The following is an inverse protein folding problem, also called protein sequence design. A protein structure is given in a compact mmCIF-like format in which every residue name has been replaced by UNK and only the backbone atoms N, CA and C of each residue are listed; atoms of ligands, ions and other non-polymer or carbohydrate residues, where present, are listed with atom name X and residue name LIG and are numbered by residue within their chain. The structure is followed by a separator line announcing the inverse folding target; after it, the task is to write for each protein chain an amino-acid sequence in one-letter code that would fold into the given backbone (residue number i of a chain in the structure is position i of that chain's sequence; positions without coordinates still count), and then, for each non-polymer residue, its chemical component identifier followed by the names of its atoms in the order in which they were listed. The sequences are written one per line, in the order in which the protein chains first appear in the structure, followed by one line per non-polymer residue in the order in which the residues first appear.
data_IF_932695102333
#
_entry.id   IF_932695102333
#
_cell.length_a   1.000
_cell.length_b   1.000
_cell.length_c   1.000
_cell.angle_alpha   90.00
_cell.angle_beta   90.00
_cell.angle_gamma   90.00
#
_symmetry.space_group_name_H-M   'P 1'
#
loop_
_entity.id
_entity.type
_entity.pdbx_description
1 polymer ?
#
# COMPACT_ATOMS: atom_id res chain seq x y z
N UNK A 1 -9.61 -31.66 -4.37
CA UNK A 1 -10.25 -31.92 -4.96
C UNK A 1 -11.18 -30.14 -4.57
N UNK A 2 -10.75 -29.18 -5.69
CA UNK A 2 -10.98 -27.98 -5.01
C UNK A 2 -12.28 -27.45 -5.70
N UNK A 3 -13.30 -27.82 -4.98
CA UNK A 3 -14.89 -27.48 -4.74
C UNK A 3 -14.96 -25.72 -5.39
N UNK A 4 -15.00 -25.13 -6.56
CA UNK A 4 -15.07 -23.76 -7.11
C UNK A 4 -16.55 -23.39 -6.81
N UNK A 5 -17.13 -22.86 -5.35
CA UNK A 5 -18.59 -22.02 -5.26
C UNK A 5 -18.85 -21.14 -5.86
N UNK A 6 -19.18 -20.37 -7.45
CA UNK A 6 -19.02 -19.45 -7.56
C UNK A 6 -20.41 -18.79 -7.01
N UNK A 7 -20.09 -17.85 -5.90
CA UNK A 7 -21.71 -17.20 -5.89
C UNK A 7 -21.48 -16.14 -6.53
N UNK A 8 -22.26 -15.54 -7.27
CA UNK A 8 -22.24 -14.16 -8.31
C UNK A 8 -23.67 -13.71 -6.77
N UNK A 9 -23.39 -12.17 -6.72
CA UNK A 9 -23.16 -11.06 -7.29
C UNK A 9 -22.22 -10.15 -7.46
N UNK A 10 -21.57 -9.59 -7.82
CA UNK A 10 -20.04 -9.28 -8.18
C UNK A 10 -18.96 -9.92 -7.67
N UNK A 11 -18.40 -10.13 -8.61
CA UNK A 11 -17.14 -11.33 -9.13
C UNK A 11 -16.19 -11.42 -7.86
N UNK A 12 -16.68 -11.79 -6.81
CA UNK A 12 -15.77 -12.88 -6.19
C UNK A 12 -15.64 -13.98 -5.63
N UNK A 13 -15.14 -15.09 -6.36
CA UNK A 13 -14.97 -16.32 -5.86
C UNK A 13 -14.46 -16.64 -4.50
N UNK A 14 -14.86 -17.21 -3.96
CA UNK A 14 -15.06 -17.64 -2.33
C UNK A 14 -14.55 -19.20 -3.11
N UNK A 15 -13.39 -18.98 -2.65
CA UNK A 15 -13.18 -20.63 -2.96
C UNK A 15 -13.21 -21.23 -1.87
N UNK A 16 -14.11 -22.54 -1.46
CA UNK A 16 -13.85 -23.05 0.03
C UNK A 16 -13.00 -24.58 -0.41
N UNK A 17 -11.78 -24.49 -0.01
CA UNK A 17 -11.10 -25.57 0.16
C UNK A 17 -10.71 -26.69 1.45
N UNK A 18 -10.75 -27.76 1.53
CA UNK A 18 -10.42 -28.29 3.11
C UNK A 18 -9.21 -28.23 3.07
N UNK A 19 -9.06 -28.02 4.41
CA UNK A 19 -7.59 -27.76 5.44
C UNK A 19 -6.99 -29.12 4.96
N UNK A 20 -7.16 -30.47 5.03
CA UNK A 20 -6.75 -31.72 4.32
C UNK A 20 -6.21 -31.26 2.51
N UNK A 21 -7.04 -30.82 1.97
CA UNK A 21 -6.27 -31.36 0.64
C UNK A 21 -6.22 -30.02 -0.27
N UNK A 22 -5.70 -28.51 0.56
CA UNK A 22 -4.82 -28.08 0.24
C UNK A 22 -3.71 -28.34 -1.07
N UNK A 23 -3.43 -28.26 -2.61
CA UNK A 23 -2.57 -28.48 -3.15
C UNK A 23 -1.34 -27.50 -2.33
N UNK A 24 -0.37 -28.30 -2.42
CA UNK A 24 0.95 -27.52 -2.09
C UNK A 24 1.51 -26.45 -3.18
N UNK A 25 1.04 -26.06 -4.43
CA UNK A 25 0.74 -25.44 -5.16
C UNK A 25 0.09 -24.03 -4.99
N UNK A 26 -0.80 -24.19 -3.53
CA UNK A 26 -1.54 -22.96 -3.56
C UNK A 26 -1.08 -21.83 -2.57
N UNK A 27 -0.36 -20.38 -2.70
CA UNK A 27 -0.08 -19.52 -1.50
C UNK A 27 -1.26 -19.35 -0.89
N UNK A 28 -1.23 -18.91 0.26
CA UNK A 28 -2.59 -18.06 1.06
C UNK A 28 -2.00 -17.17 1.72
N UNK A 29 -1.99 -15.60 1.41
CA UNK A 29 -1.63 -14.35 1.99
C UNK A 29 -2.67 -14.13 3.30
N UNK A 30 -2.13 -14.06 4.53
CA UNK A 30 -2.69 -13.23 5.41
C UNK A 30 -1.99 -12.13 5.58
N UNK A 31 -2.82 -10.85 6.28
CA UNK A 31 -2.54 -9.87 6.72
C UNK A 31 -2.54 -9.48 7.51
N UNK A 32 -2.46 -9.20 8.57
CA UNK A 32 -2.69 -9.13 10.38
C UNK A 32 -2.99 -7.59 10.38
N UNK A 33 -2.58 -6.66 9.62
CA UNK A 33 -3.12 -5.29 9.28
C UNK A 33 -4.14 -4.66 8.75
N UNK A 34 -5.31 -4.25 8.76
CA UNK A 34 -6.17 -3.78 7.30
C UNK A 34 -5.87 -2.35 6.84
N UNK A 35 -4.48 -1.34 7.25
CA UNK A 35 -4.52 -0.26 6.30
C UNK A 35 -4.04 -0.54 4.99
N UNK A 36 -4.03 0.69 4.51
CA UNK A 36 -4.01 0.42 2.99
C UNK A 36 -2.24 0.10 2.68
N UNK A 37 -1.29 0.58 3.13
CA UNK A 37 0.01 0.39 3.01
C UNK A 37 0.51 -0.97 3.39
N UNK A 38 -0.33 -1.41 4.38
CA UNK A 38 -0.41 -2.98 4.39
C UNK A 38 -0.74 -3.81 3.60
N UNK A 39 -1.65 -3.55 3.17
CA UNK A 39 -2.40 -4.62 1.81
C UNK A 39 -1.22 -4.04 0.67
N UNK A 40 -0.56 -2.78 0.55
CA UNK A 40 -0.65 -2.84 -1.05
C UNK A 40 1.29 -3.41 -0.46
N UNK A 41 1.72 -3.35 0.66
CA UNK A 41 3.31 -4.28 0.47
C UNK A 41 2.89 -5.22 0.33
N UNK A 42 2.38 -6.17 0.21
CA UNK A 42 1.63 -7.76 -0.32
C UNK A 42 1.40 -7.53 -2.11
N UNK A 43 1.33 -6.53 -2.78
CA UNK A 43 0.21 -6.06 -3.86
C UNK A 43 1.17 -6.63 -4.64
N UNK A 44 2.68 -6.99 -5.43
CA UNK A 44 3.29 -7.74 -6.25
C UNK A 44 3.67 -9.30 -5.90
N UNK A 45 3.01 -10.01 -4.55
CA UNK A 45 3.71 -11.36 -4.32
C UNK A 45 2.99 -11.95 -5.72
N UNK A 46 1.26 -11.72 -5.81
CA UNK A 46 0.94 -12.49 -6.75
C UNK A 46 1.13 -12.88 -7.89
N UNK A 47 1.68 -11.91 -8.44
CA UNK A 47 2.65 -12.00 -10.03
C UNK A 47 3.28 -12.73 -10.05
N UNK A 48 4.70 -12.79 -8.43
CA UNK A 48 5.98 -12.77 -8.18
C UNK A 48 5.78 -14.53 -8.09
N UNK A 49 4.66 -14.55 -7.18
CA UNK A 49 4.18 -16.24 -7.22
C UNK A 49 4.16 -17.05 -8.01
N UNK A 50 2.77 -16.79 -9.05
CA UNK A 50 2.43 -17.31 -10.65
C UNK A 50 3.87 -17.36 -11.66
N UNK A 51 4.24 -16.17 -11.66
CA UNK A 51 5.78 -16.02 -12.67
C UNK A 51 6.70 -17.27 -12.09
N UNK A 52 7.18 -17.37 -10.82
CA UNK A 52 8.17 -18.44 -10.33
C UNK A 52 7.98 -20.07 -10.93
N UNK A 53 6.40 -20.21 -11.39
CA UNK A 53 6.27 -21.23 -11.54
C UNK A 53 5.96 -22.35 -10.20
N UNK A 54 6.21 -22.06 -8.82
CA UNK A 54 6.36 -22.56 -7.60
C UNK A 54 4.75 -22.93 -7.22
N UNK A 55 3.97 -21.34 -7.25
CA UNK A 55 2.54 -21.81 -7.33
C UNK A 55 1.51 -21.46 -8.50
N UNK A 56 0.33 -22.50 -8.56
CA UNK A 56 -0.55 -22.08 -9.48
C UNK A 56 -1.41 -21.43 -9.07
N UNK A 57 -1.70 -21.23 -7.64
CA UNK A 57 -3.13 -20.51 -6.74
C UNK A 57 -2.43 -19.60 -5.91
N UNK A 58 -3.07 -18.53 -6.15
CA UNK A 58 -2.64 -17.20 -4.64
C UNK A 58 -3.81 -16.60 -4.40
N UNK A 59 -3.94 -17.01 -3.04
CA UNK A 59 -5.42 -16.62 -2.26
C UNK A 59 -5.15 -15.30 -1.23
N UNK A 60 -6.28 -15.07 -0.55
CA UNK A 60 -5.91 -14.01 0.26
C UNK A 60 -7.22 -14.36 1.54
N UNK A 61 -6.38 -14.73 2.65
CA UNK A 61 -6.84 -15.30 4.12
C UNK A 61 -8.31 -14.42 4.22
N UNK A 62 -9.68 -14.68 4.32
CA UNK A 62 -10.74 -13.77 4.84
C UNK A 62 -10.45 -13.27 6.36
N UNK A 63 -9.52 -14.25 7.05
CA UNK A 63 -8.86 -13.55 8.33
C UNK A 63 -7.73 -12.15 8.19
N UNK A 64 -7.61 -12.38 7.15
CA UNK A 64 -6.72 -11.09 7.03
C UNK A 64 -7.97 -9.65 6.90
N UNK A 65 -7.20 -8.72 7.91
CA UNK A 65 -7.65 -7.08 8.78
C UNK A 65 -7.68 -6.60 6.86
N UNK A 66 -9.31 -6.00 6.84
CA UNK A 66 -9.21 -5.25 5.96
C UNK A 66 -10.42 -4.02 6.24
N UNK A 67 -9.78 -2.80 6.26
CA UNK A 67 -10.52 -1.77 6.82
C UNK A 67 -11.25 -0.87 6.26
N UNK A 68 -10.82 -0.85 4.66
CA UNK A 68 -11.85 -0.30 4.08
C UNK A 68 -12.15 -1.41 2.42
N UNK A 69 -13.41 -1.54 2.26
CA UNK A 69 -13.42 -2.46 0.98
C UNK A 69 -12.83 -2.33 -0.48
N UNK A 70 -12.47 -0.92 -0.23
CA UNK A 70 -11.42 0.08 -1.05
C UNK A 70 -9.93 -0.88 -1.46
N UNK A 71 -9.66 -1.71 -0.33
CA UNK A 71 -8.10 -2.57 -0.49
C UNK A 71 -8.09 -3.89 -1.36
N UNK A 72 -9.51 -4.06 -1.17
CA UNK A 72 -9.88 -5.66 -1.60
C UNK A 72 -10.26 -5.26 -2.78
N UNK A 73 -11.52 -4.37 -3.13
CA UNK A 73 -11.34 -4.13 -4.70
C UNK A 73 -10.59 -3.86 -5.54
N UNK A 74 -9.56 -2.93 -5.10
CA UNK A 74 -8.46 -2.27 -5.91
C UNK A 74 -7.15 -2.80 -6.27
N UNK A 75 -6.76 -3.94 -4.74
CA UNK A 75 -5.13 -3.96 -4.62
C UNK A 75 -5.57 -5.34 -5.05
N UNK A 76 -6.63 -6.24 -4.62
CA UNK A 76 -6.80 -7.74 -5.06
C UNK A 76 -7.86 -8.03 -6.39
N UNK A 77 -8.95 -7.86 -6.06
CA UNK A 77 -9.80 -8.35 -7.22
C UNK A 77 -9.53 -7.78 -8.74
N UNK A 78 -8.62 -5.99 -8.70
CA UNK A 78 -7.99 -5.93 -10.03
C UNK A 78 -6.79 -7.04 -10.42
N UNK A 79 -6.06 -7.40 -9.76
CA UNK A 79 -5.01 -8.12 -9.79
C UNK A 79 -5.20 -9.52 -10.69
N UNK A 80 -4.63 -9.40 -12.01
CA UNK A 80 -4.87 -10.60 -12.46
C UNK A 80 -4.30 -11.78 -12.21
N UNK A 81 -3.27 -11.84 -11.40
CA UNK A 81 -2.57 -12.79 -10.68
C UNK A 81 -3.08 -13.54 -9.45
N UNK A 82 -4.40 -12.69 -8.83
CA UNK A 82 -4.79 -12.86 -7.40
C UNK A 82 -6.43 -13.78 -8.44
N UNK A 83 -6.28 -15.42 -7.55
CA UNK A 83 -7.22 -16.29 -7.34
C UNK A 83 -8.79 -16.54 -6.58
N UNK A 84 -8.40 -15.27 -5.48
CA UNK A 84 -9.55 -15.46 -4.56
C UNK A 84 -10.07 -15.51 -3.23
N UNK A 85 -10.31 -15.47 -2.44
CA UNK A 85 -10.64 -15.20 -1.13
C UNK A 85 -10.87 -16.97 -0.29
N UNK A 86 -9.55 -17.00 0.39
CA UNK A 86 -10.67 -18.37 1.48
C UNK A 86 -10.66 -18.08 3.03
N UNK A 87 -11.31 -18.85 3.32
CA UNK A 87 -11.53 -19.12 4.84
C UNK A 87 -10.11 -19.87 5.65
N UNK A 88 -9.12 -20.54 4.76
CA UNK A 88 -7.83 -20.78 5.69
C UNK A 88 -6.93 -19.88 5.94
N UNK A 89 -6.11 -20.46 7.00
CA UNK A 89 -4.91 -19.52 7.08
C UNK A 89 -4.22 -20.29 6.97
N UNK A 90 -2.90 -19.06 5.98
CA UNK A 90 -1.43 -19.72 5.63
C UNK A 90 -1.29 -21.24 6.88
N UNK A 91 -1.38 -22.10 5.63
CA UNK A 91 -0.33 -23.26 5.92
C UNK A 91 0.82 -22.34 6.69
N UNK A 92 2.18 -22.03 6.06
CA UNK A 92 2.87 -21.72 6.31
C UNK A 92 3.30 -20.59 7.18
N UNK A 93 3.30 -20.92 8.22
CA UNK A 93 3.76 -20.25 9.16
C UNK A 93 4.90 -19.53 9.81
N UNK A 94 4.96 -19.10 8.52
CA UNK A 94 6.47 -18.06 8.13
C UNK A 94 6.98 -17.17 9.28
N UNK A 95 7.09 -17.40 10.37
CA UNK A 95 7.58 -16.64 11.27
C UNK A 95 8.21 -14.97 10.95
N UNK A 96 7.36 -14.09 11.64
CA UNK A 96 7.38 -12.56 11.26
C UNK A 96 8.80 -12.53 11.94
N UNK A 97 9.38 -13.44 13.33
CA UNK A 97 10.69 -13.29 13.41
C UNK A 97 11.73 -12.92 12.60
N UNK A 98 11.71 -13.04 11.13
CA UNK A 98 12.83 -13.33 10.29
C UNK A 98 12.82 -11.90 9.43
N UNK A 99 12.08 -11.14 9.95
CA UNK A 99 12.08 -9.19 9.02
C UNK A 99 12.77 -8.83 10.10
N UNK A 100 13.56 -9.56 11.14
CA UNK A 100 14.08 -8.54 12.36
C UNK A 100 16.01 -8.20 12.26
N UNK A 101 15.88 -9.09 10.73
CA UNK A 101 17.15 -8.85 10.01
C UNK A 101 17.55 -8.11 8.92
N UNK A 102 15.99 -7.50 9.03
CA UNK A 102 16.67 -6.23 7.97
C UNK A 102 17.77 -5.36 7.39
N UNK A 103 18.19 -5.65 5.98
CA UNK A 103 19.61 -5.30 5.85
C UNK A 103 19.15 -4.51 4.76
N UNK A 104 19.17 -3.13 4.69
CA UNK A 104 18.46 -2.61 4.08
C UNK A 104 19.26 -2.30 2.53
N UNK A 105 21.06 -2.77 2.61
CA UNK A 105 21.41 -2.79 1.39
C UNK A 105 20.83 -4.13 0.85
N UNK A 106 20.14 -4.71 0.90
CA UNK A 106 20.03 -6.25 0.39
C UNK A 106 18.63 -5.73 -0.20
N UNK A 107 17.45 -4.75 -0.13
CA UNK A 107 16.32 -4.62 -0.28
C UNK A 107 15.85 -3.73 0.59
N UNK A 108 14.29 -3.63 0.28
CA UNK A 108 13.41 -3.32 0.74
C UNK A 108 12.14 -3.71 1.56
N UNK A 109 10.93 -3.45 2.49
CA UNK A 109 10.56 -4.31 3.12
C UNK A 109 9.24 -5.64 2.00
N UNK A 110 8.85 -4.80 0.92
CA UNK A 110 8.55 -5.72 0.01
C UNK A 110 9.30 -6.73 -0.74
N UNK A 111 10.78 -6.89 -0.61
CA UNK A 111 11.84 -7.99 -0.90
C UNK A 111 11.51 -8.43 0.03
N UNK A 112 11.56 -7.91 1.44
CA UNK A 112 11.38 -9.22 2.82
C UNK A 112 10.24 -10.18 2.76
N UNK A 113 9.44 -9.66 2.36
CA UNK A 113 7.86 -10.09 2.36
C UNK A 113 7.97 -11.62 1.17
N UNK A 114 8.60 -11.08 0.02
CA UNK A 114 8.35 -11.61 -0.81
C UNK A 114 9.46 -12.73 -0.49
N UNK A 115 10.56 -12.84 -0.27
CA UNK A 115 11.48 -13.93 0.83
C UNK A 115 10.78 -14.43 1.55
N UNK A 116 10.32 -14.14 2.37
CA UNK A 116 9.65 -15.00 3.36
C UNK A 116 8.66 -15.93 3.13
N UNK A 117 7.74 -15.61 1.72
CA UNK A 117 7.10 -16.59 1.25
C UNK A 117 8.34 -17.67 0.59
N UNK A 118 9.63 -17.92 0.37
CA UNK A 118 10.43 -18.94 -0.08
C UNK A 118 10.14 -18.28 -1.81
N UNK A 119 9.72 -16.88 -1.87
CA UNK A 119 9.95 -16.40 -3.30
C UNK A 119 10.99 -15.40 -3.76
N UNK A 120 11.59 -16.19 -4.54
CA UNK A 120 13.12 -15.35 -5.23
C UNK A 120 13.12 -14.81 -6.52
N UNK A 121 13.01 -13.99 -7.23
CA UNK A 121 13.04 -13.56 -8.53
C UNK A 121 14.37 -12.69 -8.65
N UNK A 122 15.64 -12.87 -8.19
CA UNK A 122 16.72 -11.66 -7.88
C UNK A 122 16.20 -10.21 -8.42
N UNK A 123 14.94 -9.91 -8.32
CA UNK A 123 14.89 -8.35 -8.35
C UNK A 123 15.08 -8.13 -6.67
N UNK A 124 15.41 -6.94 -6.44
CA UNK A 124 15.33 -5.51 -5.31
C UNK A 124 14.93 -4.57 -5.52
N UNK A 125 14.59 -4.16 -4.01
CA UNK A 125 13.62 -2.99 -4.53
C UNK A 125 12.55 -2.94 -5.17
N UNK A 126 11.08 -3.67 -4.77
CA UNK A 126 9.90 -4.18 -5.56
C UNK A 126 9.05 -2.81 -4.83
N UNK A 127 8.73 -2.63 -5.85
CA UNK A 127 7.89 -1.49 -5.66
C UNK A 127 6.07 -2.02 -5.60
N UNK A 128 5.10 -1.90 -4.73
CA UNK A 128 3.54 -2.27 -5.12
C UNK A 128 3.05 -2.05 -6.15
N UNK A 129 2.45 -2.99 -6.58
CA UNK A 129 1.79 -2.95 -7.55
C UNK A 129 -0.07 -2.74 -8.03
N UNK A 130 -0.64 -2.35 -9.17
CA UNK A 130 -1.91 -1.69 -9.04
C UNK A 130 -1.80 -2.14 -10.41
N UNK A 131 -3.27 -2.78 -10.87
CA UNK A 131 -3.44 -3.68 -12.53
C UNK A 131 -5.35 -2.92 -12.55
N UNK A 132 -5.14 -1.30 -12.42
CA UNK A 132 -5.96 -0.67 -12.74
C UNK A 132 -5.82 0.72 -13.66
N UNK A 133 -6.37 1.28 -14.43
CA UNK A 133 -6.53 2.60 -15.27
C UNK A 133 -7.16 3.88 -14.59
N UNK A 134 -6.37 4.59 -13.90
CA UNK A 134 -6.25 5.89 -13.14
C UNK A 134 -6.46 7.25 -14.10
N UNK A 135 -7.62 7.81 -13.47
CA UNK A 135 -8.36 8.87 -14.54
C UNK A 135 -7.28 10.34 -14.09
N UNK A 136 -7.25 11.02 -15.25
CA UNK A 136 -6.23 12.05 -15.30
C UNK A 136 -6.97 13.62 -14.74
N UNK A 137 -6.82 14.11 -14.16
CA UNK A 137 -7.36 15.43 -13.56
C UNK A 137 -6.24 16.97 -14.72
N UNK A 138 -6.47 17.49 -15.38
CA UNK A 138 -6.17 18.14 -16.22
C UNK A 138 -5.55 19.67 -15.36
N UNK A 139 -6.88 20.36 -14.64
CA UNK A 139 -7.01 20.97 -13.77
C UNK A 139 -5.71 20.59 -12.39
N UNK A 140 -5.57 19.87 -12.20
CA UNK A 140 -4.33 19.60 -11.17
C UNK A 140 -2.82 19.71 -11.86
N UNK A 141 -2.49 19.77 -12.92
CA UNK A 141 -1.83 19.60 -13.69
C UNK A 141 -0.58 20.79 -13.01
N UNK A 142 0.79 20.76 -12.54
CA UNK A 142 1.69 21.57 -11.86
C UNK A 142 1.09 22.54 -11.03
N UNK A 143 0.44 21.24 -9.75
CA UNK A 143 -0.43 21.69 -8.37
C UNK A 143 -0.01 21.05 -7.93
N UNK A 144 0.66 21.68 -6.38
CA UNK A 144 0.90 20.33 -5.39
C UNK A 144 -0.31 20.15 -4.13
N UNK A 145 -0.09 18.94 -3.99
CA UNK A 145 -1.36 18.80 -3.10
C UNK A 145 -0.65 18.11 -1.97
N UNK A 146 -1.34 18.17 -0.57
CA UNK A 146 -0.60 17.68 0.86
C UNK A 146 -1.44 17.06 1.06
N UNK A 147 -1.47 15.76 1.50
CA UNK A 147 -1.99 14.91 2.29
C UNK A 147 -1.68 14.63 4.04
N UNK A 148 -2.14 15.78 5.23
CA UNK A 148 -2.09 15.68 5.88
C UNK A 148 -2.70 14.07 6.94
N UNK A 149 -3.03 13.29 6.38
CA UNK A 149 -3.96 12.55 7.21
C UNK A 149 -2.72 11.08 7.45
N UNK A 150 -2.82 10.67 9.08
CA UNK A 150 -2.37 9.22 9.42
C UNK A 150 -2.92 8.45 10.03
N UNK A 151 -2.66 7.39 10.71
CA UNK A 151 -3.58 6.60 11.63
C UNK A 151 -3.00 5.97 12.71
N UNK A 152 -1.78 5.90 12.64
CA UNK A 152 -0.73 5.13 13.64
C UNK A 152 0.13 6.51 14.32
N UNK A 153 1.44 6.52 13.82
CA UNK A 153 2.38 6.98 14.51
C UNK A 153 3.59 8.16 13.54
N UNK A 154 3.66 9.34 13.05
CA UNK A 154 4.35 9.88 12.68
C UNK A 154 5.46 10.47 13.00
N UNK A 155 6.03 9.45 13.58
CA UNK A 155 7.28 10.18 14.50
C UNK A 155 7.75 10.94 15.39
N UNK A 156 6.35 11.75 15.71
CA UNK A 156 6.40 13.15 16.84
C UNK A 156 6.64 14.71 15.96
N UNK A 157 6.41 13.78 14.75
CA UNK A 157 5.50 15.68 13.82
C UNK A 157 4.36 16.10 14.04
N UNK A 158 4.62 17.34 14.07
CA UNK A 158 3.41 18.18 14.60
C UNK A 158 3.29 19.13 13.08
N UNK A 159 1.92 19.54 13.02
CA UNK A 159 1.37 20.45 12.12
C UNK A 159 2.42 21.28 12.03
N UNK A 160 3.14 22.34 13.35
CA UNK A 160 3.77 23.52 12.79
C UNK A 160 5.07 23.25 12.57
N UNK A 161 5.67 21.89 12.70
CA UNK A 161 6.95 21.74 11.88
C UNK A 161 7.12 21.43 10.99
N UNK A 162 5.92 20.73 10.51
CA UNK A 162 5.61 20.76 9.10
C UNK A 162 5.49 21.89 8.17
N UNK A 163 4.41 23.11 8.94
CA UNK A 163 4.44 24.41 8.66
C UNK A 163 5.70 25.05 8.42
N UNK A 164 6.22 25.45 9.37
CA UNK A 164 7.77 26.03 9.54
C UNK A 164 8.02 25.16 8.48
N UNK A 165 8.60 23.75 7.90
CA UNK A 165 9.84 23.87 6.69
C UNK A 165 8.97 23.60 5.54
N UNK A 166 7.56 23.78 5.44
CA UNK A 166 7.20 23.99 4.13
C UNK A 166 7.53 25.67 4.01
N UNK A 167 7.40 26.56 4.66
CA UNK A 167 7.43 28.07 4.97
C UNK A 167 9.10 28.00 4.55
N UNK A 168 10.62 27.37 5.42
CA UNK A 168 11.46 27.60 5.20
C UNK A 168 12.34 27.30 3.91
N UNK A 169 11.40 26.40 3.42
CA UNK A 169 11.85 25.65 1.80
C UNK A 169 10.74 26.14 0.10
N UNK A 170 10.05 27.01 0.54
CA UNK A 170 9.04 27.86 -0.28
C UNK A 170 8.31 26.77 -0.67
N UNK A 171 7.90 25.97 -0.13
CA UNK A 171 7.09 24.52 -0.93
C UNK A 171 5.54 25.48 -0.56
N UNK A 172 4.65 25.63 -2.00
CA UNK A 172 3.53 26.35 -2.02
C UNK A 172 2.63 25.17 -2.10
N UNK A 173 1.87 24.84 -1.24
CA UNK A 173 0.90 23.79 -1.56
C UNK A 173 -0.46 24.42 -2.22
N UNK A 174 -0.90 24.14 -3.00
CA UNK A 174 -1.94 24.32 -3.66
C UNK A 174 -3.45 24.09 -3.35
N UNK A 175 -3.30 22.58 -2.76
CA UNK A 175 -4.52 21.93 -2.49
C UNK A 175 -3.90 21.07 -0.78
N UNK A 176 -5.01 20.61 -0.15
CA UNK A 176 -4.82 19.48 1.22
C UNK A 176 -6.03 19.23 1.05
N UNK A 177 -5.40 17.92 1.31
CA UNK A 177 -6.90 16.71 1.62
C UNK A 177 -7.68 17.07 3.03
N UNK A 178 -8.96 16.62 3.14
CA UNK A 178 -9.64 16.90 4.31
C UNK A 178 -8.59 16.14 5.36
N UNK A 179 -8.92 16.71 7.02
CA UNK A 179 -8.62 16.13 7.48
C UNK A 179 -9.76 14.93 8.41
N UNK A 180 -9.32 14.12 8.57
CA UNK A 180 -9.66 12.52 8.65
C UNK A 180 -9.88 12.45 9.77
N UNK A 181 -9.18 12.36 10.60
CA UNK A 181 -8.71 11.78 12.04
C UNK A 181 -8.01 13.15 12.62
N UNK A 182 -8.30 12.75 14.64
CA UNK A 182 -7.81 13.98 15.12
C UNK A 182 -5.74 14.03 15.19
N UNK A 183 -5.56 13.03 14.44
CA UNK A 183 -4.45 12.58 14.18
C UNK A 183 -3.45 13.46 13.76
N UNK A 184 -4.05 13.96 12.03
CA UNK A 184 -3.42 14.48 11.06
C UNK A 184 -2.97 15.81 11.35
N UNK A 185 -1.92 15.76 10.76
CA UNK A 185 -1.12 17.13 10.41
C UNK A 185 -1.59 18.27 9.43
N UNK A 186 -2.25 19.45 9.77
CA UNK A 186 -2.79 20.08 8.48
C UNK A 186 -1.74 20.73 8.62
N UNK A 187 -1.54 21.37 7.10
CA UNK A 187 -1.38 23.23 7.66
C UNK A 187 -2.46 23.82 7.86
N UNK A 188 -2.26 24.75 9.01
CA UNK A 188 -2.83 25.63 10.11
C UNK A 188 -4.22 26.62 8.59
N UNK A 189 -4.81 26.61 8.69
CA UNK A 189 -5.93 28.10 8.33
C UNK A 189 -5.70 27.85 6.70
N UNK A 190 -5.63 26.71 6.51
CA UNK A 190 -5.60 26.02 5.52
C UNK A 190 -7.08 26.30 4.61
N UNK A 191 -7.60 26.91 3.10
CA UNK A 191 -8.89 27.20 2.81
C UNK A 191 -8.95 26.29 1.67
N UNK A 192 -7.79 26.19 1.41
CA UNK A 192 -8.30 25.13 -0.40
C UNK A 192 -8.37 23.62 -0.16
N UNK A 193 -9.04 23.12 0.21
CA UNK A 193 -9.30 21.47 0.13
C UNK A 193 -9.59 21.34 -0.88
N UNK A 194 -9.12 19.58 -1.20
CA UNK A 194 -9.26 18.78 -2.41
C UNK A 194 -10.01 17.79 -1.91
N UNK A 195 -11.17 17.32 -2.64
CA UNK A 195 -12.55 16.24 -1.91
C UNK A 195 -12.32 15.20 -2.95
N UNK A 196 -11.81 13.94 -2.28
CA UNK A 196 -11.95 12.81 -3.40
C UNK A 196 -13.56 11.89 -3.09
N UNK A 197 -14.31 11.79 -4.00
CA UNK A 197 -15.64 11.04 -3.79
C UNK A 197 -15.42 9.27 -3.82
N UNK A 198 -14.18 9.11 -4.47
CA UNK A 198 -13.91 7.47 -4.62
C UNK A 198 -12.26 6.63 -4.92
N UNK A 199 -12.11 6.06 -4.34
CA UNK A 199 -10.51 5.24 -4.57
C UNK A 199 -10.05 5.86 -5.81
N UNK A 200 -10.45 5.45 -7.31
CA UNK A 200 -9.73 6.05 -8.32
C UNK A 200 -10.02 7.67 -8.32
N UNK A 201 -10.71 8.18 -7.83
CA UNK A 201 -10.69 9.78 -7.88
C UNK A 201 -9.31 10.20 -6.95
N UNK A 202 -9.33 9.56 -5.75
CA UNK A 202 -8.24 9.37 -4.79
C UNK A 202 -6.79 9.60 -5.71
N UNK A 203 -6.96 8.25 -6.12
CA UNK A 203 -5.39 7.38 -6.99
C UNK A 203 -5.35 8.91 -8.31
N UNK A 204 -6.20 8.90 -9.14
CA UNK A 204 -6.52 10.41 -9.93
C UNK A 204 -5.58 11.58 -9.22
N UNK A 205 -6.25 11.97 -8.41
CA UNK A 205 -5.59 13.33 -7.75
C UNK A 205 -4.30 12.90 -7.41
N UNK A 206 -3.23 11.84 -6.70
CA UNK A 206 -2.43 11.56 -6.78
C UNK A 206 -1.37 11.59 -7.71
N UNK A 207 -1.81 11.20 -9.07
CA UNK A 207 -1.15 10.92 -10.56
C UNK A 207 -1.21 12.29 -11.03
N UNK A 208 -2.28 13.23 -10.98
CA UNK A 208 -2.58 14.09 -11.79
C UNK A 208 -1.49 15.40 -11.13
N UNK A 209 -1.64 15.73 -9.94
CA UNK A 209 -0.78 16.80 -9.17
C UNK A 209 0.61 17.04 -9.58
N UNK A 210 1.76 18.14 -9.80
CA UNK A 210 3.02 18.33 -9.62
C UNK A 210 4.01 17.96 -9.13
N UNK A 211 3.35 18.28 -7.85
CA UNK A 211 3.97 17.47 -6.75
C UNK A 211 2.94 16.72 -5.31
N UNK A 212 3.29 15.93 -4.71
CA UNK A 212 2.80 15.19 -3.67
C UNK A 212 3.35 14.98 -2.67
N UNK A 213 2.96 15.55 -1.58
CA UNK A 213 3.57 15.70 -0.17
C UNK A 213 2.78 14.82 1.16
N UNK A 214 3.35 13.95 1.51
CA UNK A 214 2.45 13.09 2.29
C UNK A 214 3.43 12.65 3.68
N UNK A 215 3.09 11.90 4.54
CA UNK A 215 3.49 11.43 5.74
C UNK A 215 4.00 10.13 5.13
N UNK A 216 4.87 9.21 6.28
CA UNK A 216 4.61 8.06 6.09
C UNK A 216 4.25 6.99 6.70
N UNK A 217 2.56 6.96 5.38
CA UNK A 217 1.45 6.34 5.15
C UNK A 217 1.24 5.58 4.21
N UNK A 218 -0.30 4.87 4.35
CA UNK A 218 -0.63 3.95 3.26
C UNK A 218 -0.76 4.93 1.89
N UNK A 219 -0.52 6.46 1.85
CA UNK A 219 -0.44 7.46 0.90
C UNK A 219 0.47 7.20 0.10
N UNK A 220 1.43 7.28 0.64
CA UNK A 220 3.02 7.09 0.33
C UNK A 220 3.50 5.34 -0.11
N UNK A 221 2.74 4.67 0.08
CA UNK A 221 2.48 3.38 -0.22
C UNK A 221 2.06 3.10 -1.44
N UNK A 222 0.44 3.79 -1.70
CA UNK A 222 -0.02 4.58 -2.64
C UNK A 222 0.66 4.77 -4.26
N UNK A 223 1.45 6.23 -3.52
CA UNK A 223 2.12 6.70 -4.73
C UNK A 223 2.76 5.98 -5.22
N UNK A 224 3.70 5.22 -4.33
CA UNK A 224 4.53 3.82 -4.67
C UNK A 224 4.52 3.09 -5.99
N UNK A 225 2.69 2.82 -5.52
CA UNK A 225 2.24 1.50 -6.88
C UNK A 225 1.76 2.25 -8.00
N UNK A 226 1.71 3.77 -7.69
CA UNK A 226 0.97 4.39 -9.39
C UNK A 226 2.28 4.95 -9.58
N UNK A 227 3.30 4.79 -9.29
CA UNK A 227 4.72 5.30 -10.14
C UNK A 227 5.08 7.01 -9.66
N UNK A 228 4.17 7.58 -8.60
CA UNK A 228 4.20 8.68 -8.85
C UNK A 228 5.49 9.10 -7.72
N UNK A 229 6.43 10.03 -7.96
CA UNK A 229 7.50 10.52 -7.17
C UNK A 229 6.85 11.23 -6.46
N UNK A 230 7.50 11.31 -4.61
CA UNK A 230 6.59 12.19 -3.88
C UNK A 230 7.46 12.14 -2.87
N UNK A 231 6.96 13.94 -2.06
CA UNK A 231 8.30 14.17 -0.63
C UNK A 231 7.20 13.74 0.06
N UNK A 232 8.26 12.74 0.91
CA UNK A 232 7.72 11.83 1.94
C UNK A 232 8.28 12.68 3.41
N UNK A 233 7.35 12.74 4.23
CA UNK A 233 7.55 13.67 5.49
C UNK A 233 7.53 12.46 6.68
N UNK A 234 8.49 12.32 7.54
CA UNK A 234 8.72 11.74 8.52
C UNK A 234 9.34 12.11 9.89
N UNK A 235 9.01 12.07 11.32
CA UNK A 235 9.75 12.38 12.52
C UNK A 235 10.62 11.25 12.64
N UNK A 236 11.14 11.28 13.95
CA UNK A 236 12.46 10.62 14.43
C UNK A 236 11.66 9.21 14.79
N UNK A 237 12.20 8.01 14.89
CA UNK A 237 11.64 6.73 15.44
C UNK A 237 10.47 6.13 14.54
N UNK A 238 10.57 6.64 13.38
CA UNK A 238 9.88 6.06 11.88
C UNK A 238 11.12 4.54 11.53
N UNK A 239 10.70 3.27 11.51
CA UNK A 239 11.82 2.30 11.26
C UNK A 239 11.85 2.68 9.58
N UNK A 240 12.90 2.57 9.13
CA UNK A 240 13.47 2.91 7.94
C UNK A 240 13.00 2.22 6.83
N UNK A 241 12.72 0.72 6.73
CA UNK A 241 11.61 -0.72 6.43
C UNK A 241 10.58 0.81 5.76
N UNK A 242 10.26 1.07 6.61
CA UNK A 242 9.20 2.10 5.53
C UNK A 242 9.38 3.40 5.01
N UNK A 243 10.94 3.22 4.75
CA UNK A 243 11.12 4.33 3.39
C UNK A 243 11.44 3.38 2.16
N UNK A 244 10.84 2.55 1.84
CA UNK A 244 10.76 1.43 1.14
C UNK A 244 10.67 1.95 -0.61
N UNK A 245 10.66 2.52 -1.09
CA UNK A 245 10.25 3.21 -2.61
C UNK A 245 11.28 4.61 -2.75
N UNK A 246 12.26 4.02 -3.74
CA UNK A 246 13.58 5.14 -4.56
C UNK A 246 12.75 6.22 -4.93
N UNK A 247 11.48 6.19 -5.76
CA UNK A 247 10.91 6.71 -6.30
C UNK A 247 10.12 8.27 -5.69
N UNK A 248 10.54 7.89 -4.31
CA UNK A 248 10.31 9.00 -3.69
C UNK A 248 11.28 9.89 -2.74
N UNK A 249 11.25 11.09 -2.51
CA UNK A 249 12.34 12.30 -1.53
C UNK A 249 12.04 11.96 -0.37
N UNK A 250 12.43 11.41 0.53
CA UNK A 250 12.45 11.17 2.03
C UNK A 250 13.08 12.37 2.61
N UNK A 251 12.18 13.02 4.04
CA UNK A 251 12.05 14.21 3.95
C UNK A 251 12.28 14.58 5.70
N UNK A 252 13.28 14.18 6.49
CA UNK A 252 13.40 13.90 8.32
C UNK A 252 13.18 15.18 8.89
N UNK A 253 12.07 15.48 9.51
CA UNK A 253 11.82 16.58 10.83
C UNK A 253 11.96 16.07 12.28
#
# INVERSE_FOLDING_TARGET
MINIKEFSSNHIVTITVDKKNIDKRTLIIHIPYGGLGDHLFYSHIPRIAKQSGVYETVLLSKKSLIRNPNHLKYIWEKNPYFDGLTELENLHDYNSKDISHFDENQGNILDQIMLSYGLDDNIRWHEPELYFEVPKFPELFGKTVYDPNFISYSGGLTSRKIEKYFHENNFRIDFQFPVRSSLALPVIDFEQTIIDHSFEEFCGILVSCENLISLTTGTATLAAALKKPTYIIYGNKIDSYFLHSKNHNYIKL
#
